data_IF_404566765861
#
_entry.id   IF_404566765861
#
_cell.length_a   1.000
_cell.length_b   1.000
_cell.length_c   1.000
_cell.angle_alpha   90.00
_cell.angle_beta   90.00
_cell.angle_gamma   90.00
#
_symmetry.space_group_name_H-M   'P 1'
#
loop_
_entity.id
_entity.type
_entity.pdbx_description
1 polymer ?
#
# COMPACT_ATOMS: atom_id res chain seq x y z
N UNK A 1 -7.20 -0.43 -14.61
CA UNK A 1 -6.09 1.01 -14.52
C UNK A 1 -5.39 1.16 -13.95
N UNK A 2 -3.88 1.17 -13.64
CA UNK A 2 -2.87 1.23 -12.55
C UNK A 2 -2.74 2.92 -12.47
N UNK A 3 -3.06 3.42 -11.28
CA UNK A 3 -2.57 5.15 -11.42
C UNK A 3 -1.03 5.20 -11.73
N UNK A 4 -1.00 6.15 -12.67
CA UNK A 4 0.41 6.48 -12.93
C UNK A 4 1.10 7.00 -11.64
N UNK A 5 0.69 7.19 -10.29
CA UNK A 5 1.66 7.47 -9.08
C UNK A 5 1.22 7.08 -8.08
N UNK A 6 2.21 7.02 -6.96
CA UNK A 6 1.79 6.34 -5.69
C UNK A 6 0.82 6.86 -5.27
N UNK A 7 0.13 5.78 -4.20
CA UNK A 7 -0.66 6.43 -3.57
C UNK A 7 -0.79 7.07 -2.39
N UNK A 8 0.61 7.61 -2.25
CA UNK A 8 0.85 7.76 -0.57
C UNK A 8 0.99 9.61 -0.31
N UNK A 9 0.13 9.69 0.01
CA UNK A 9 0.45 11.42 0.54
C UNK A 9 1.25 11.57 1.71
N UNK A 10 2.09 12.32 1.64
CA UNK A 10 2.90 12.46 2.46
C UNK A 10 3.02 14.29 2.32
N UNK A 11 2.59 15.14 3.90
CA UNK A 11 2.51 16.49 4.04
C UNK A 11 1.79 16.88 3.01
N UNK A 12 0.71 16.25 3.23
CA UNK A 12 -0.50 16.83 2.42
C UNK A 12 -0.18 17.07 0.41
N UNK A 13 1.11 16.47 0.30
CA UNK A 13 1.55 16.92 -0.89
C UNK A 13 1.49 15.22 -1.50
N UNK A 14 0.85 14.86 -2.83
CA UNK A 14 0.55 13.45 -3.33
C UNK A 14 2.03 13.11 -3.78
N UNK A 15 2.36 11.73 -3.52
CA UNK A 15 3.82 11.54 -4.06
C UNK A 15 3.97 11.46 -5.65
N UNK A 16 4.69 12.17 -6.41
CA UNK A 16 4.34 12.31 -8.18
C UNK A 16 5.43 11.13 -8.42
N UNK A 17 5.95 9.99 -7.58
CA UNK A 17 6.74 8.93 -8.30
C UNK A 17 5.73 8.28 -8.25
N UNK A 18 6.31 7.23 -9.93
CA UNK A 18 5.83 5.87 -10.38
C UNK A 18 5.42 4.93 -9.36
N UNK A 19 4.17 4.41 -9.03
CA UNK A 19 3.99 3.27 -8.82
C UNK A 19 5.06 2.05 -8.93
N UNK A 20 5.79 1.32 -8.02
CA UNK A 20 6.86 0.34 -8.55
C UNK A 20 6.36 -1.15 -7.72
N UNK A 21 5.24 -0.91 -6.57
CA UNK A 21 4.67 -2.08 -6.08
C UNK A 21 3.26 -1.47 -5.64
N UNK A 22 2.48 -2.98 -5.99
CA UNK A 22 1.09 -2.82 -5.73
C UNK A 22 1.48 -3.26 -4.02
N UNK A 23 0.43 -2.93 -3.40
CA UNK A 23 -0.11 -3.24 -1.53
C UNK A 23 -1.27 -3.97 -2.00
N UNK A 24 -1.37 -5.07 -1.60
CA UNK A 24 -2.43 -6.33 -1.05
C UNK A 24 -2.40 -6.72 0.49
N UNK A 25 -3.56 -6.96 1.81
CA UNK A 25 -3.55 -7.45 2.45
C UNK A 25 -4.43 -9.10 2.40
N UNK A 26 -3.84 -10.38 2.64
CA UNK A 26 -3.67 -11.11 2.27
C UNK A 26 -4.31 -11.93 3.20
N UNK A 27 -5.60 -12.10 3.47
CA UNK A 27 -6.48 -13.05 4.93
C UNK A 27 -6.89 -14.21 4.88
N UNK A 28 -7.52 -14.79 5.44
CA UNK A 28 -8.24 -16.17 5.21
C UNK A 28 -9.00 -15.68 3.82
N UNK A 29 -10.17 -15.33 3.93
CA UNK A 29 -11.14 -15.19 3.08
C UNK A 29 -10.62 -14.59 1.76
N UNK A 30 -9.54 -13.89 1.55
CA UNK A 30 -9.23 -13.60 0.30
C UNK A 30 -8.00 -12.29 0.29
N UNK A 31 -7.71 -11.82 -1.12
CA UNK A 31 -7.00 -11.10 -0.81
C UNK A 31 -7.73 -9.33 -1.86
N UNK A 32 -7.17 -8.63 -0.76
CA UNK A 32 -7.63 -7.32 -1.01
C UNK A 32 -6.42 -5.91 -1.30
N UNK A 33 -6.74 -5.50 -2.63
CA UNK A 33 -5.88 -4.46 -2.68
C UNK A 33 -5.98 -2.79 -2.16
N UNK A 34 -4.79 -3.02 -1.61
CA UNK A 34 -5.27 -1.40 -0.66
C UNK A 34 -4.75 -0.34 -1.81
N UNK A 35 -3.53 -0.63 -2.00
CA UNK A 35 -3.48 0.54 -3.63
C UNK A 35 -1.47 0.45 -4.02
N UNK A 36 -1.13 1.22 -4.53
CA UNK A 36 0.08 1.43 -5.40
C UNK A 36 0.94 2.04 -4.53
N UNK A 37 2.22 1.89 -3.99
CA UNK A 37 3.43 2.39 -3.84
C UNK A 37 4.69 2.46 -4.51
N UNK A 38 5.78 3.09 -4.08
CA UNK A 38 7.08 3.89 -5.23
C UNK A 38 7.78 3.16 -4.15
N UNK A 39 8.80 3.05 -4.52
CA UNK A 39 10.03 1.87 -3.69
C UNK A 39 10.92 2.69 -2.56
N UNK A 40 10.71 3.74 -2.67
CA UNK A 40 11.04 5.28 -1.59
C UNK A 40 10.14 4.95 -0.68
N UNK A 41 8.53 4.46 -0.62
CA UNK A 41 7.52 4.46 0.23
C UNK A 41 6.96 3.38 1.14
N UNK A 42 7.88 2.47 0.26
CA UNK A 42 7.47 0.55 0.31
C UNK A 42 7.38 0.66 2.25
N UNK A 43 7.98 1.32 2.99
CA UNK A 43 8.81 0.93 4.44
C UNK A 43 7.71 1.94 5.01
N UNK A 44 7.39 3.09 4.61
CA UNK A 44 6.35 3.94 5.15
C UNK A 44 5.09 3.93 4.83
N UNK A 45 4.83 3.10 4.09
CA UNK A 45 3.30 2.42 3.72
C UNK A 45 3.72 0.93 4.72
N UNK A 46 4.54 0.30 4.35
CA UNK A 46 4.43 -1.06 5.00
C UNK A 46 4.00 -0.48 6.99
N UNK A 47 4.65 0.62 7.42
CA UNK A 47 4.18 0.69 8.88
C UNK A 47 2.71 1.21 8.70
N UNK A 48 2.20 2.39 7.90
CA UNK A 48 0.65 2.84 7.83
C UNK A 48 -0.09 2.06 7.49
N UNK A 49 -0.08 1.04 6.84
CA UNK A 49 -0.73 -0.67 6.86
C UNK A 49 -0.57 -0.81 8.25
N UNK A 50 0.39 -1.34 8.70
CA UNK A 50 0.04 -2.13 10.05
C UNK A 50 -0.45 -1.06 11.39
N UNK A 51 -0.42 -0.01 10.85
CA UNK A 51 -1.44 0.79 12.22
C UNK A 51 -2.64 0.99 11.69
N UNK A 52 -2.87 0.94 10.28
CA UNK A 52 -4.37 0.47 10.13
C UNK A 52 -5.24 -0.54 10.34
N UNK A 53 -4.47 -1.78 10.12
CA UNK A 53 -4.71 -3.30 10.86
C UNK A 53 -4.69 -3.03 12.33
N UNK A 54 -3.76 -2.19 12.99
CA UNK A 54 -4.17 -1.79 14.52
C UNK A 54 -5.09 -1.33 15.01
N UNK A 55 -5.50 -0.07 13.87
CA UNK A 55 -6.97 0.39 13.91
C UNK A 55 -8.19 0.01 13.87
N UNK A 56 -8.01 -1.62 13.35
CA UNK A 56 -9.43 -2.12 12.76
C UNK A 56 -9.91 -1.11 12.14
N UNK A 57 -9.20 -0.43 11.28
CA UNK A 57 -9.64 0.36 9.84
C UNK A 57 -9.73 -0.88 8.40
N UNK A 58 -8.82 -1.29 8.14
CA UNK A 58 -8.85 -2.67 7.30
C UNK A 58 -8.03 -4.09 7.71
N UNK A 59 -8.78 -5.04 7.00
CA UNK A 59 -8.56 -6.29 7.91
C UNK A 59 -7.08 -6.87 8.24
N UNK A 60 -6.65 -7.05 9.14
CA UNK A 60 -5.89 -7.82 10.04
C UNK A 60 -5.31 -8.99 8.81
N UNK A 61 -4.11 -8.82 8.60
CA UNK A 61 -3.70 -9.37 6.85
C UNK A 61 -2.52 -9.62 7.26
N UNK A 62 -1.67 -10.67 6.28
CA UNK A 62 -0.44 -10.36 5.79
C UNK A 62 0.07 -9.72 4.54
N UNK A 63 0.49 -8.23 4.71
CA UNK A 63 0.56 -7.20 3.75
C UNK A 63 1.33 -8.07 2.86
N UNK A 64 1.00 -8.00 1.58
CA UNK A 64 1.90 -8.28 0.05
C UNK A 64 2.27 -7.48 -0.57
N UNK A 65 3.60 -7.13 -1.04
CA UNK A 65 3.88 -6.19 -2.43
C UNK A 65 4.33 -7.16 -3.33
N UNK A 66 3.69 -6.70 -4.67
CA UNK A 66 4.02 -7.39 -5.60
C UNK A 66 4.54 -6.12 -6.57
N UNK A 67 5.64 -6.42 -6.90
CA UNK A 67 6.02 -5.58 -7.83
C UNK A 67 5.45 -5.15 -9.44
N UNK A 68 5.55 -4.17 -9.65
CA UNK A 68 4.62 -3.94 -11.01
C UNK A 68 6.40 -4.10 -12.15
N UNK A 69 5.59 -5.28 -13.61
CA UNK A 69 6.99 -5.54 -13.92
C UNK A 69 6.57 -4.87 -15.13
#
# INVERSE_FOLDING_TARGET
MIPDKCSVRESEKQCVNPPAFVISIVVDDGEYMVGVTCEKHKDVVSEKVKILQNEDKIPNGKINFSALK
#
